data_IF_704681069501
#
_entry.id   IF_704681069501
#
_cell.length_a   1.000
_cell.length_b   1.000
_cell.length_c   1.000
_cell.angle_alpha   90.00
_cell.angle_beta   90.00
_cell.angle_gamma   90.00
#
_symmetry.space_group_name_H-M   'P 1'
#
loop_
_entity.id
_entity.type
_entity.pdbx_description
1 polymer ?
#
# COMPACT_ATOMS: atom_id res chain seq x y z
N UNK A 1 -3.50 -23.52 7.95
CA UNK A 1 -1.97 -23.26 7.39
C UNK A 1 -2.01 -21.56 7.17
N UNK A 2 -1.70 -20.52 7.47
CA UNK A 2 -1.65 -19.19 7.47
C UNK A 2 -0.88 -19.02 6.03
N UNK A 3 -1.44 -18.83 5.05
CA UNK A 3 -0.80 -18.75 3.62
C UNK A 3 0.02 -17.75 3.78
N UNK A 4 1.49 -17.68 3.29
CA UNK A 4 2.86 -16.94 3.11
C UNK A 4 2.10 -15.66 2.24
N UNK A 5 3.37 -14.37 2.52
CA UNK A 5 3.08 -13.18 1.83
C UNK A 5 3.67 -13.69 0.44
N UNK A 6 2.56 -13.05 -0.26
CA UNK A 6 2.68 -13.59 -1.57
C UNK A 6 3.36 -12.14 -2.31
N UNK A 7 4.26 -12.22 -3.07
CA UNK A 7 5.48 -10.49 -3.67
C UNK A 7 5.42 -11.22 -4.77
N UNK A 8 5.17 -10.18 -5.92
CA UNK A 8 5.70 -9.85 -7.02
C UNK A 8 7.02 -9.30 -6.88
N UNK A 9 8.04 -9.35 -8.17
CA UNK A 9 9.29 -8.70 -8.13
C UNK A 9 9.49 -8.19 -9.28
N UNK A 10 9.67 -6.71 -9.46
CA UNK A 10 9.88 -6.43 -10.95
C UNK A 10 11.25 -5.07 -11.04
N UNK A 11 12.55 -5.60 -11.70
CA UNK A 11 13.66 -4.69 -11.63
C UNK A 11 13.75 -5.25 -12.74
N UNK A 12 14.37 -4.36 -13.88
CA UNK A 12 15.28 -4.70 -14.94
C UNK A 12 16.94 -5.19 -15.28
N UNK A 13 17.32 -4.99 -13.68
CA UNK A 13 18.42 -5.16 -13.38
C UNK A 13 18.38 -6.81 -12.70
N UNK A 14 19.15 -7.76 -13.38
CA UNK A 14 19.25 -9.31 -12.88
C UNK A 14 19.13 -9.62 -12.02
N UNK A 15 20.51 -8.93 -11.47
CA UNK A 15 21.57 -9.36 -10.54
C UNK A 15 20.74 -9.00 -9.33
N UNK A 16 20.05 -7.94 -9.12
CA UNK A 16 19.72 -6.80 -8.50
C UNK A 16 18.52 -7.63 -8.21
N UNK A 17 17.62 -7.97 -9.08
CA UNK A 17 16.17 -9.10 -9.01
C UNK A 17 16.31 -10.43 -8.71
N UNK A 18 17.73 -11.00 -9.06
CA UNK A 18 17.73 -12.20 -8.43
C UNK A 18 18.03 -12.26 -6.67
N UNK A 19 18.97 -11.08 -5.95
CA UNK A 19 19.16 -10.92 -4.99
C UNK A 19 17.61 -10.62 -3.78
N UNK A 20 17.14 -9.52 -4.03
CA UNK A 20 15.81 -9.53 -3.71
C UNK A 20 14.72 -10.80 -3.60
N UNK A 21 14.82 -11.69 -4.87
CA UNK A 21 13.93 -13.10 -4.55
C UNK A 21 14.64 -14.08 -3.60
N UNK A 22 16.32 -13.82 -3.86
CA UNK A 22 16.93 -14.51 -2.40
C UNK A 22 16.19 -14.45 -1.36
N UNK A 23 16.68 -13.06 -1.03
CA UNK A 23 16.15 -12.48 0.37
C UNK A 23 14.53 -12.69 1.03
N UNK A 24 14.53 -12.56 -0.30
CA UNK A 24 12.92 -12.84 0.20
C UNK A 24 12.27 -14.36 0.24
N UNK A 25 12.44 -15.13 -0.44
CA UNK A 25 12.28 -16.98 -0.61
C UNK A 25 13.32 -17.49 0.66
N UNK A 26 14.89 -16.67 1.52
CA UNK A 26 14.91 -17.34 2.49
C UNK A 26 13.87 -17.21 3.73
N UNK A 27 12.73 -16.93 3.87
CA UNK A 27 11.61 -16.16 4.57
C UNK A 27 10.82 -17.57 4.30
N UNK A 28 10.37 -18.40 5.47
CA UNK A 28 9.06 -19.36 5.42
C UNK A 28 7.89 -18.34 5.28
N UNK A 29 7.73 -17.29 6.04
CA UNK A 29 6.64 -16.41 5.68
C UNK A 29 6.24 -16.00 4.27
N UNK A 30 7.31 -16.07 3.28
CA UNK A 30 6.70 -15.08 1.92
C UNK A 30 7.49 -15.74 1.00
N UNK A 31 6.42 -15.59 -0.14
CA UNK A 31 6.79 -16.32 -1.28
C UNK A 31 6.43 -15.80 -2.34
N UNK A 32 7.64 -15.56 -3.27
CA UNK A 32 7.81 -14.95 -4.43
C UNK A 32 7.01 -15.30 -5.80
N UNK A 33 6.12 -15.08 -5.60
CA UNK A 33 5.20 -15.51 -6.81
C UNK A 33 4.91 -15.54 -8.11
N UNK A 34 6.11 -14.44 -8.71
CA UNK A 34 6.01 -14.34 -10.01
C UNK A 34 7.64 -12.89 -10.12
N UNK A 35 7.88 -13.18 -10.78
CA UNK A 35 9.39 -11.76 -11.90
C UNK A 35 9.01 -11.11 -12.94
N UNK A 36 9.24 -9.68 -12.95
CA UNK A 36 9.16 -9.58 -14.10
C UNK A 36 10.23 -8.30 -14.21
N UNK A 37 10.19 -7.85 -15.93
CA UNK A 37 11.38 -6.64 -15.60
C UNK A 37 10.48 -5.42 -16.26
N UNK A 38 9.66 -5.18 -16.10
CA UNK A 38 8.71 -4.22 -16.90
C UNK A 38 7.97 -3.93 -15.78
N UNK A 39 7.45 -2.47 -16.27
CA UNK A 39 5.87 -2.46 -15.71
C UNK A 39 4.80 -2.84 -16.22
N UNK A 40 5.05 -3.28 -17.26
CA UNK A 40 4.17 -3.81 -17.90
C UNK A 40 3.82 -5.53 -17.31
N UNK A 41 4.77 -6.16 -17.13
CA UNK A 41 4.86 -7.27 -16.16
C UNK A 41 4.30 -6.96 -14.61
N UNK A 42 4.63 -5.96 -14.04
CA UNK A 42 3.53 -5.39 -12.85
C UNK A 42 2.34 -5.91 -13.06
N UNK A 43 1.88 -5.08 -14.22
CA UNK A 43 0.50 -5.00 -14.13
C UNK A 43 0.13 -6.77 -14.72
N UNK A 44 0.89 -7.51 -15.22
CA UNK A 44 0.22 -8.34 -15.38
C UNK A 44 0.51 -9.65 -14.11
N UNK A 45 1.19 -9.48 -13.72
CA UNK A 45 2.05 -9.81 -12.10
C UNK A 45 0.49 -10.03 -10.73
N UNK A 46 -0.24 -8.22 -11.30
CA UNK A 46 -0.63 -8.19 -10.66
C UNK A 46 -2.15 -8.98 -11.15
N UNK A 47 -2.45 -8.89 -12.06
CA UNK A 47 -4.11 -9.54 -12.60
C UNK A 47 -3.37 -10.81 -12.14
N UNK A 48 -2.84 -11.75 -12.75
CA UNK A 48 -3.01 -13.11 -12.85
C UNK A 48 -2.26 -13.56 -11.21
N UNK A 49 -1.86 -12.95 -10.69
CA UNK A 49 -0.83 -13.52 -9.52
C UNK A 49 -1.80 -13.24 -7.84
N UNK A 50 -2.29 -12.19 -7.91
CA UNK A 50 -2.94 -11.56 -7.05
C UNK A 50 -2.24 -11.08 -6.14
N UNK A 51 -0.77 -10.66 -5.45
CA UNK A 51 0.23 -10.86 -4.87
C UNK A 51 -0.13 -10.26 -3.58
N UNK A 52 0.44 -10.29 -2.41
CA UNK A 52 -0.06 -9.03 -1.48
C UNK A 52 1.03 -7.86 -1.72
N UNK A 53 1.76 -8.22 -2.15
CA UNK A 53 3.18 -7.46 -2.31
C UNK A 53 3.67 -7.02 -3.47
N UNK A 54 4.09 -5.62 -4.37
CA UNK A 54 4.51 -6.00 -5.72
C UNK A 54 5.77 -5.15 -5.45
N UNK A 55 6.99 -5.61 -5.21
CA UNK A 55 8.15 -4.84 -5.68
C UNK A 55 8.76 -4.07 -6.81
N UNK A 56 8.74 -2.78 -6.74
CA UNK A 56 9.13 -2.30 -8.38
C UNK A 56 10.44 -1.31 -8.19
N UNK A 57 11.21 -1.48 -8.80
CA UNK A 57 12.35 -1.00 -9.29
C UNK A 57 12.01 0.41 -9.64
N UNK A 58 12.37 1.65 -9.40
CA UNK A 58 11.86 3.00 -9.45
C UNK A 58 12.44 3.27 -11.23
N UNK A 59 13.45 2.96 -11.46
CA UNK A 59 13.77 3.24 -12.90
C UNK A 59 13.03 2.61 -14.26
N UNK A 60 11.90 1.48 -13.82
CA UNK A 60 10.86 0.77 -14.64
C UNK A 60 9.82 1.94 -14.48
N UNK A 61 9.90 3.14 -13.82
CA UNK A 61 8.17 3.88 -13.26
C UNK A 61 8.60 4.99 -14.26
N UNK A 62 10.09 5.09 -15.11
CA UNK A 62 10.46 6.50 -15.79
C UNK A 62 9.18 6.45 -17.14
N UNK A 63 9.10 5.25 -17.11
CA UNK A 63 8.22 5.30 -18.76
C UNK A 63 6.24 5.49 -18.48
N UNK A 64 6.34 5.05 -17.19
CA UNK A 64 4.68 4.47 -17.01
C UNK A 64 4.37 4.52 -15.43
N UNK A 65 4.27 6.08 -15.10
CA UNK A 65 3.41 5.94 -13.42
C UNK A 65 2.15 5.61 -14.05
N UNK A 66 1.10 5.59 -14.76
CA UNK A 66 0.06 5.39 -15.17
C UNK A 66 -0.56 3.78 -15.24
N UNK A 67 0.63 2.66 -15.11
CA UNK A 67 0.54 1.42 -15.00
C UNK A 67 0.22 1.32 -13.18
N UNK A 68 1.50 2.03 -12.27
CA UNK A 68 1.15 1.72 -11.31
C UNK A 68 -0.30 2.24 -10.53
N UNK A 69 -0.76 3.12 -10.96
CA UNK A 69 -2.33 4.01 -10.93
C UNK A 69 -3.33 2.87 -11.22
N UNK A 70 -2.77 2.29 -12.70
CA UNK A 70 -3.91 1.30 -13.24
C UNK A 70 -3.89 -0.19 -12.14
N UNK A 71 -2.66 -0.22 -11.50
CA UNK A 71 -2.29 -1.60 -10.89
C UNK A 71 -3.38 -1.15 -9.09
N UNK A 72 -3.22 0.11 -8.74
CA UNK A 72 -3.81 0.36 -7.43
C UNK A 72 -5.43 0.57 -7.54
N UNK A 73 -5.92 1.09 -8.78
CA UNK A 73 -7.53 1.18 -9.19
C UNK A 73 -8.25 0.14 -9.15
N UNK A 74 -7.35 -1.23 -10.07
CA UNK A 74 -8.35 -2.22 -10.16
C UNK A 74 -8.08 -3.58 -8.74
N UNK A 75 -6.85 -3.15 -8.16
CA UNK A 75 -6.56 -4.02 -7.26
C UNK A 75 -5.64 -3.08 -5.77
N UNK A 76 -6.54 -2.36 -4.84
CA UNK A 76 -6.24 -1.25 -4.00
C UNK A 76 -6.11 -2.14 -2.64
N UNK A 77 -5.89 -3.30 -2.58
CA UNK A 77 -5.15 -4.14 -1.85
C UNK A 77 -3.80 -4.13 -1.89
N UNK A 78 -3.53 -4.69 -3.37
CA UNK A 78 -1.86 -5.14 -3.26
C UNK A 78 -0.87 -3.74 -2.76
N UNK A 79 0.04 -3.67 -2.38
CA UNK A 79 1.17 -3.17 -1.66
C UNK A 79 2.21 -3.13 -2.35
N UNK A 80 2.19 -1.48 -3.05
CA UNK A 80 3.50 -1.36 -4.24
C UNK A 80 4.88 -0.46 -3.35
N UNK A 81 5.52 -1.42 -3.07
CA UNK A 81 7.07 -0.69 -2.99
C UNK A 81 8.20 -0.64 -4.23
N UNK A 82 8.14 0.55 -3.98
CA UNK A 82 9.36 0.99 -4.67
C UNK A 82 10.65 1.11 -3.98
N UNK A 83 11.48 0.36 -5.21
CA UNK A 83 12.96 0.45 -4.92
C UNK A 83 13.90 1.82 -5.51
N UNK A 84 14.31 2.38 -5.41
CA UNK A 84 15.01 3.25 -6.14
C UNK A 84 16.61 3.26 -5.61
N UNK A 85 17.76 3.91 -6.88
CA UNK A 85 18.54 3.95 -6.51
C UNK A 85 19.01 5.44 -5.90
N UNK A 86 18.02 6.10 -5.86
CA UNK A 86 18.26 7.71 -5.22
C UNK A 86 16.73 8.39 -4.79
N UNK A 87 16.36 8.93 -3.73
CA UNK A 87 15.43 9.45 -3.28
C UNK A 87 15.44 10.81 -3.95
N UNK A 88 15.04 10.92 -4.98
CA UNK A 88 13.97 12.91 -5.52
C UNK A 88 12.99 12.72 -4.30
N UNK A 89 12.90 13.46 -3.68
CA UNK A 89 11.78 14.14 -2.31
C UNK A 89 10.51 14.21 -3.50
N UNK A 90 10.67 14.91 -4.83
CA UNK A 90 9.78 15.14 -5.58
C UNK A 90 8.84 13.56 -6.22
N UNK A 91 9.82 12.57 -6.88
CA UNK A 91 9.16 11.73 -7.17
C UNK A 91 8.38 10.74 -5.81
N UNK A 92 9.73 10.88 -4.82
CA UNK A 92 8.84 10.13 -3.46
C UNK A 92 7.82 10.54 -3.20
N UNK A 93 7.26 11.90 -3.10
CA UNK A 93 6.13 12.50 -2.68
C UNK A 93 5.02 12.29 -4.29
N UNK A 94 5.26 12.19 -4.82
CA UNK A 94 4.60 11.98 -6.29
C UNK A 94 4.22 10.63 -6.69
N UNK A 95 5.25 9.69 -6.27
CA UNK A 95 4.66 8.03 -5.55
C UNK A 95 3.47 7.62 -4.80
N UNK A 96 3.57 8.68 -3.27
CA UNK A 96 2.91 8.39 -1.94
C UNK A 96 1.51 9.15 -2.71
N UNK A 97 1.73 10.31 -3.13
CA UNK A 97 0.10 10.65 -3.58
C UNK A 97 -0.84 9.42 -4.87
N UNK A 98 -0.16 8.88 -5.40
CA UNK A 98 -0.66 7.72 -6.35
C UNK A 98 -0.95 6.89 -5.58
N UNK A 99 -0.85 6.46 -4.25
CA UNK A 99 -1.35 5.58 -3.36
C UNK A 99 0.03 4.09 -2.88
N UNK A 100 1.40 4.50 -3.77
CA UNK A 100 2.36 3.56 -3.07
C UNK A 100 2.57 3.72 -1.68
N UNK A 101 2.64 2.72 -1.10
CA UNK A 101 2.94 2.78 -0.02
C UNK A 101 3.95 2.22 1.17
N UNK A 102 5.59 2.06 -0.18
CA UNK A 102 6.46 1.65 0.45
C UNK A 102 7.75 2.19 -0.46
N UNK A 103 8.69 3.13 0.02
CA UNK A 103 10.01 3.49 -0.56
C UNK A 103 10.90 3.17 0.14
N UNK A 104 12.09 2.42 -0.64
CA UNK A 104 13.19 2.17 -0.29
C UNK A 104 14.36 2.62 -1.08
N UNK A 105 15.42 2.50 -0.80
CA UNK A 105 16.65 2.95 -1.51
C UNK A 105 17.50 1.91 -1.67
N UNK A 106 18.37 1.38 -2.96
CA UNK A 106 18.82 0.11 -3.35
C UNK A 106 20.09 -0.56 -2.61
N UNK A 107 20.52 0.67 -1.80
CA UNK A 107 21.10 0.35 -0.48
C UNK A 107 20.84 -0.11 0.86
N UNK A 108 19.64 -0.46 1.21
CA UNK A 108 18.79 -1.24 1.84
C UNK A 108 19.41 -2.20 2.17
N UNK A 109 19.13 -3.09 3.38
CA UNK A 109 20.01 -4.31 3.51
C UNK A 109 18.27 -5.49 3.62
N UNK A 110 19.13 -6.76 3.34
CA UNK A 110 17.90 -7.40 2.99
C UNK A 110 16.80 -7.36 4.52
N UNK A 111 17.13 -7.62 5.40
CA UNK A 111 16.23 -7.20 6.80
C UNK A 111 15.42 -6.06 6.81
N UNK A 112 15.76 -4.79 6.36
CA UNK A 112 14.74 -3.61 5.77
C UNK A 112 13.98 -4.31 5.21
N UNK A 113 14.45 -4.98 3.72
CA UNK A 113 13.48 -5.23 2.66
C UNK A 113 12.49 -6.04 2.97
N UNK A 114 12.51 -7.14 3.97
CA UNK A 114 11.96 -8.40 4.53
C UNK A 114 10.50 -7.51 5.53
N UNK A 115 11.34 -6.73 6.63
CA UNK A 115 10.41 -6.24 7.32
C UNK A 115 9.41 -5.12 6.49
N UNK A 116 9.81 -4.54 5.36
CA UNK A 116 8.79 -3.20 4.83
C UNK A 116 7.91 -4.29 4.11
N UNK A 117 8.21 -5.51 2.94
CA UNK A 117 7.28 -6.47 2.33
C UNK A 117 6.20 -7.09 3.89
N UNK A 118 6.90 -7.79 5.08
CA UNK A 118 5.62 -7.46 6.12
C UNK A 118 4.95 -6.49 6.13
N UNK A 119 5.15 -5.10 6.80
CA UNK A 119 4.46 -3.74 6.75
C UNK A 119 3.32 -4.27 5.73
N UNK A 120 4.07 -3.54 4.50
CA UNK A 120 2.76 -3.95 3.08
C UNK A 120 2.04 -4.48 3.11
N UNK A 121 2.29 -5.85 3.66
CA UNK A 121 1.25 -6.89 3.03
C UNK A 121 -0.13 -6.73 4.66
N UNK A 122 0.22 -6.15 5.61
CA UNK A 122 -0.80 -5.51 6.40
C UNK A 122 -1.22 -4.75 6.16
N UNK A 123 -1.35 -4.22 5.14
CA UNK A 123 -2.26 -2.90 4.64
C UNK A 123 -1.51 -1.49 5.27
N UNK A 124 -0.13 -1.98 5.93
CA UNK A 124 0.47 -0.39 6.57
C UNK A 124 1.34 0.24 4.97
N UNK A 125 2.15 1.28 5.78
CA UNK A 125 2.94 2.01 4.91
C UNK A 125 4.21 2.12 5.75
N UNK A 126 5.30 2.14 4.64
CA UNK A 126 6.64 2.38 5.15
C UNK A 126 7.27 2.85 4.41
N UNK A 127 8.08 4.11 4.87
CA UNK A 127 9.14 5.02 4.24
C UNK A 127 10.11 5.49 5.33
N UNK A 128 11.61 5.07 4.58
CA UNK A 128 12.62 5.12 5.54
C UNK A 128 12.76 6.37 6.56
N UNK A 129 13.11 6.45 7.83
CA UNK A 129 13.00 7.51 8.27
C UNK A 129 13.70 8.52 8.31
N UNK A 130 14.51 8.64 7.57
CA UNK A 130 15.64 9.58 6.75
C UNK A 130 14.64 10.26 5.61
N UNK A 131 13.96 9.87 5.24
CA UNK A 131 13.22 9.82 4.09
C UNK A 131 12.03 11.09 4.31
N UNK A 132 11.32 10.29 5.42
CA UNK A 132 9.89 11.12 6.33
C UNK A 132 10.43 12.15 6.59
N UNK A 133 11.63 12.26 7.19
CA UNK A 133 11.94 13.30 7.61
C UNK A 133 11.98 14.24 6.57
N UNK A 134 12.61 14.71 5.88
CA UNK A 134 12.49 15.55 4.46
C UNK A 134 11.34 15.78 3.84
N UNK A 135 10.52 14.70 3.84
CA UNK A 135 9.11 15.11 3.73
C UNK A 135 8.01 15.87 4.24
N UNK A 136 8.51 15.41 5.98
CA UNK A 136 7.43 16.76 6.92
C UNK A 136 8.34 17.65 6.82
N UNK A 137 9.45 18.06 6.53
CA UNK A 137 10.09 19.46 6.20
C UNK A 137 9.77 20.07 5.15
N UNK A 138 9.15 19.87 4.24
CA UNK A 138 8.36 20.32 2.95
C UNK A 138 7.02 20.40 2.83
N UNK A 139 6.47 19.82 4.23
CA UNK A 139 5.08 20.04 4.69
C UNK A 139 4.93 21.49 4.94
N UNK A 140 5.42 22.15 4.48
CA UNK A 140 4.36 23.56 5.05
C UNK A 140 3.29 23.51 5.12
N UNK A 141 2.40 24.09 5.57
CA UNK A 141 0.61 23.95 5.92
C UNK A 141 -0.21 23.22 4.29
N UNK A 142 -0.42 22.25 3.99
CA UNK A 142 -1.28 22.13 2.89
C UNK A 142 -2.49 22.39 3.48
N UNK A 143 -2.81 23.84 2.83
CA UNK A 143 -4.37 24.02 3.09
C UNK A 143 -4.84 23.28 2.63
N UNK A 144 -5.40 22.42 3.26
CA UNK A 144 -6.51 21.42 2.88
C UNK A 144 -7.48 22.17 2.29
N UNK A 145 -7.63 21.79 1.04
CA UNK A 145 -8.94 22.03 -0.13
C UNK A 145 -9.82 21.62 0.73
N UNK A 146 -10.45 22.42 1.54
CA UNK A 146 -11.90 22.09 1.86
C UNK A 146 -12.30 21.89 0.52
N UNK A 147 -13.08 20.66 -0.46
CA UNK A 147 -14.17 20.28 -1.15
C UNK A 147 -15.39 20.90 -0.21
N UNK A 148 -16.25 21.93 -0.45
CA UNK A 148 -17.11 22.61 -0.18
C UNK A 148 -17.99 21.77 -1.54
N UNK A 149 -18.31 20.20 -1.07
CA UNK A 149 -19.25 19.97 -2.38
C UNK A 149 -20.06 18.92 -1.82
N UNK A 150 -21.97 19.36 -0.94
CA UNK A 150 -22.35 18.24 -0.52
C UNK A 150 -22.25 17.23 -0.82
N UNK A 151 -21.31 16.07 -0.14
CA UNK A 151 -21.14 14.75 -0.38
C UNK A 151 -21.99 14.25 0.64
N UNK A 152 -23.25 14.23 -0.51
CA UNK A 152 -23.49 12.25 0.47
C UNK A 152 -23.09 11.12 0.53
N UNK A 153 -22.87 10.93 2.08
CA UNK A 153 -21.77 10.06 2.67
C UNK A 153 -22.40 8.72 1.49
N UNK A 154 -21.29 7.96 1.33
CA UNK A 154 -21.09 6.77 0.86
C UNK A 154 -22.37 5.73 1.32
N UNK A 155 -22.94 5.18 0.64
CA UNK A 155 -23.98 4.10 1.57
C UNK A 155 -22.69 3.00 2.16
N UNK A 156 -22.20 3.21 3.13
CA UNK A 156 -21.86 2.24 3.86
C UNK A 156 -22.38 1.29 4.78
N UNK A 157 -22.04 -0.32 4.46
CA UNK A 157 -23.18 -1.16 5.30
C UNK A 157 -22.57 -1.16 6.62
N UNK A 158 -23.26 -1.70 7.52
CA UNK A 158 -23.15 -1.65 9.22
C UNK A 158 -21.49 -2.35 8.91
N UNK A 159 -21.41 -3.03 8.61
CA UNK A 159 -20.18 -4.13 8.91
C UNK A 159 -18.77 -3.09 8.23
N UNK A 160 -18.88 -2.77 6.87
CA UNK A 160 -18.00 -1.56 6.48
C UNK A 160 -17.97 -0.21 7.41
N UNK A 161 -18.86 0.02 7.59
CA UNK A 161 -18.17 0.83 8.74
C UNK A 161 -17.51 0.62 10.09
N UNK A 162 -18.06 -0.46 10.72
CA UNK A 162 -17.01 -1.04 11.68
C UNK A 162 -15.41 -1.51 11.51
N UNK A 163 -15.61 -1.84 10.16
CA UNK A 163 -13.98 -2.05 9.62
C UNK A 163 -13.27 -0.66 9.55
N UNK A 164 -13.98 0.30 9.09
CA UNK A 164 -13.77 1.54 8.87
C UNK A 164 -13.27 2.36 9.89
N UNK A 165 -14.23 2.26 10.67
CA UNK A 165 -13.54 2.80 12.06
C UNK A 165 -12.54 2.07 13.28
N UNK A 166 -12.52 1.35 12.91
CA UNK A 166 -10.96 0.50 13.68
C UNK A 166 -10.19 0.68 12.29
N UNK A 167 -9.82 1.00 11.21
CA UNK A 167 -9.10 1.11 10.70
C UNK A 167 -8.58 2.72 10.44
N UNK A 168 -9.68 3.90 11.02
CA UNK A 168 -9.31 4.85 11.24
C UNK A 168 -8.37 5.16 12.67
N UNK A 169 -8.49 4.25 13.53
CA UNK A 169 -7.59 4.13 14.62
C UNK A 169 -6.11 3.71 13.94
N UNK A 170 -5.81 3.33 12.91
CA UNK A 170 -4.12 3.10 12.40
C UNK A 170 -4.18 1.13 12.76
N UNK A 171 -5.05 0.36 12.64
CA UNK A 171 -5.33 -0.80 13.35
C UNK A 171 -4.95 -1.81 11.68
N UNK A 172 -3.95 -2.51 12.02
CA UNK A 172 -3.74 -3.56 10.65
C UNK A 172 -5.07 -4.78 10.44
N UNK A 173 -5.20 -5.08 9.17
CA UNK A 173 -6.23 -5.62 8.88
C UNK A 173 -6.28 -7.32 9.55
N UNK A 174 -4.97 -7.62 10.29
CA UNK A 174 -4.53 -8.79 11.08
C UNK A 174 -5.94 -8.49 12.65
N UNK A 175 -5.37 -7.22 12.84
CA UNK A 175 -6.15 -6.91 14.48
C UNK A 175 -7.51 -6.18 14.19
N UNK A 176 -7.57 -5.70 12.82
CA UNK A 176 -9.46 -5.46 12.54
C UNK A 176 -10.37 -7.12 12.31
N UNK A 177 -9.37 -7.58 11.80
CA UNK A 177 -9.79 -9.14 11.63
C UNK A 177 -10.06 -10.04 13.09
N UNK A 178 -8.83 -9.73 14.12
CA UNK A 178 -9.40 -9.99 15.32
C UNK A 178 -10.42 -9.78 15.77
N UNK A 179 -10.58 -8.59 15.95
CA UNK A 179 -11.28 -7.72 16.56
C UNK A 179 -12.84 -7.78 16.40
N UNK A 180 -13.16 -8.21 15.16
CA UNK A 180 -14.45 -8.57 13.98
C UNK A 180 -14.77 -10.01 14.06
N UNK A 181 -14.02 -11.09 14.36
CA UNK A 181 -13.80 -12.59 14.60
C UNK A 181 -13.91 -12.80 13.47
N UNK A 182 -13.35 -12.32 12.04
CA UNK A 182 -13.41 -12.59 10.46
C UNK A 182 -11.53 -13.11 9.94
N UNK A 183 -11.50 -13.46 9.01
CA UNK A 183 -10.43 -13.71 8.37
C UNK A 183 -9.33 -12.08 7.83
N UNK A 184 -8.02 -12.11 8.03
CA UNK A 184 -7.59 -11.41 7.58
C UNK A 184 -7.55 -10.84 5.76
N UNK A 185 -8.23 -12.37 5.32
CA UNK A 185 -8.83 -12.12 3.48
C UNK A 185 -9.94 -11.83 3.35
N UNK A 186 -10.85 -11.87 4.57
CA UNK A 186 -12.20 -11.26 4.59
C UNK A 186 -12.11 -9.68 4.79
N UNK A 187 -11.11 -9.58 5.46
CA UNK A 187 -11.08 -7.94 5.78
C UNK A 187 -10.49 -7.19 4.44
N UNK A 188 -9.09 -7.76 4.08
CA UNK A 188 -8.74 -7.45 2.44
C UNK A 188 -9.92 -7.08 1.38
N UNK A 189 -11.12 -8.05 1.33
CA UNK A 189 -11.82 -8.02 0.58
C UNK A 189 -13.19 -6.45 0.98
N UNK A 190 -13.44 -6.67 2.28
CA UNK A 190 -14.12 -5.74 2.63
C UNK A 190 -13.63 -4.32 1.82
N UNK A 191 -12.07 -3.95 2.48
CA UNK A 191 -11.62 -3.24 2.62
C UNK A 191 -11.04 -2.40 0.78
N UNK A 192 -11.53 -2.78 0.29
CA UNK A 192 -11.45 -3.26 -1.31
C UNK A 192 -12.86 -2.94 -1.72
N UNK A 193 -13.79 -3.05 -0.93
CA UNK A 193 -15.38 -2.46 -1.39
C UNK A 193 -15.35 -1.30 -0.42
N UNK A 194 -14.78 -1.05 0.71
CA UNK A 194 -15.35 -0.03 1.05
C UNK A 194 -14.12 1.39 0.30
N UNK A 195 -13.06 1.51 -0.65
CA UNK A 195 -12.20 1.90 -0.45
C UNK A 195 -12.79 2.56 -1.95
N UNK A 196 -13.35 1.60 -3.02
CA UNK A 196 -14.15 1.67 -3.97
C UNK A 196 -15.32 2.64 -4.24
N UNK A 197 -15.86 2.13 -2.75
CA UNK A 197 -17.51 3.25 -2.36
C UNK A 197 -16.93 4.48 -2.03
N UNK A 198 -15.89 4.79 -1.47
CA UNK A 198 -15.28 5.80 -0.92
C UNK A 198 -14.81 7.01 -1.93
N UNK A 199 -14.44 5.84 -3.01
CA UNK A 199 -13.47 6.74 -4.13
C UNK A 199 -12.48 7.52 -3.55
N UNK A 200 -12.24 6.51 -2.85
CA UNK A 200 -10.04 7.04 -1.83
C UNK A 200 -9.38 6.15 -3.01
N UNK A 201 -8.03 6.48 -2.48
CA UNK A 201 -7.35 5.45 -3.71
C UNK A 201 -6.35 4.27 -2.42
N UNK A 202 -6.35 5.12 -1.06
CA UNK A 202 -5.77 3.93 -0.52
C UNK A 202 -6.62 4.25 1.29
N UNK A 203 -5.66 3.25 1.82
CA UNK A 203 -6.18 3.49 3.43
C UNK A 203 -6.03 4.34 4.24
N UNK A 204 -4.98 5.18 3.67
CA UNK A 204 -4.43 6.11 4.35
C UNK A 204 -5.61 7.34 4.28
N UNK A 205 -5.97 7.61 2.95
CA UNK A 205 -7.28 8.48 2.73
C UNK A 205 -8.65 7.83 2.92
N UNK A 206 -8.76 6.93 3.29
CA UNK A 206 -9.84 6.30 3.99
C UNK A 206 -9.92 6.61 5.67
N UNK A 207 -9.04 6.34 6.32
CA UNK A 207 -8.77 7.14 7.38
C UNK A 207 -8.92 8.54 7.57
N UNK A 208 -8.31 9.59 6.69
CA UNK A 208 -8.57 11.12 6.58
C UNK A 208 -9.84 11.62 6.49
N UNK A 209 -10.94 10.24 5.66
CA UNK A 209 -11.99 10.53 5.27
C UNK A 209 -13.10 10.61 6.52
N UNK A 210 -12.55 9.15 7.49
CA UNK A 210 -12.84 9.11 8.38
C UNK A 210 -12.85 10.54 9.32
N UNK A 211 -11.68 10.81 9.83
CA UNK A 211 -11.19 12.17 10.35
C UNK A 211 -12.13 13.25 10.06
N UNK A 212 -12.42 13.70 8.71
CA UNK A 212 -12.62 14.74 8.37
C UNK A 212 -14.41 14.84 7.96
N UNK A 213 -14.93 14.01 8.18
CA UNK A 213 -16.41 13.42 7.61
C UNK A 213 -17.13 13.10 9.16
N UNK A 214 -16.36 12.35 9.42
CA UNK A 214 -17.56 11.47 10.88
C UNK A 214 -16.69 12.11 12.40
N UNK A 215 -16.31 12.67 12.83
CA UNK A 215 -15.66 12.97 13.82
C UNK A 215 -16.15 13.01 15.17
N UNK A 216 -17.57 12.51 15.65
CA UNK A 216 -17.78 12.21 16.72
C UNK A 216 -18.64 11.01 16.49
N UNK A 217 -18.96 10.58 15.42
CA UNK A 217 -19.93 9.18 15.82
C UNK A 217 -19.18 7.89 15.41
N UNK A 218 -18.35 7.62 15.37
CA UNK A 218 -17.90 6.07 15.41
C UNK A 218 -17.03 5.91 16.41
N UNK A 219 -16.68 6.17 17.36
CA UNK A 219 -15.64 6.42 18.61
C UNK A 219 -16.64 5.90 19.99
N UNK A 220 -17.61 5.51 20.18
CA UNK A 220 -18.36 5.24 21.09
C UNK A 220 -19.43 3.64 20.54
N UNK A 221 -18.85 2.91 20.90
CA UNK A 221 -19.28 1.76 21.72
C UNK A 221 -18.16 0.94 21.39
#
# INVERSE_FOLDING_TARGET
>A
MTGGIRVGVVDKHPLYRDGIVLALNAQLDIDVVAQGVSVWDALEIAQASLPDVVVLDAGTLDQSMGAVESILQQHPMIGILIVAETADEEQVYAALKRGVRGYLLKGTNAGELVQTVRVLSQGQSYIAPSLGAKLLMRSSPVTTRVVTGESRLPHLTPREQQILSILAQGRSNKEIGNKLELSEKTIKHHLTNILQKLRVRNRVEAALFVSNHMPNGLLAS
#
